data_IF_816534491629
#
_entry.id   IF_816534491629
#
_cell.length_a   1.000
_cell.length_b   1.000
_cell.length_c   1.000
_cell.angle_alpha   90.00
_cell.angle_beta   90.00
_cell.angle_gamma   90.00
#
_symmetry.space_group_name_H-M   'P 1'
#
loop_
_entity.id
_entity.type
_entity.pdbx_description
1 polymer ?
#
# COMPACT_ATOMS: atom_id res chain seq x y z
N UNK A 1 -9.68 -11.06 5.15
CA UNK A 1 -8.73 -10.18 4.97
C UNK A 1 -8.35 -9.97 3.32
N UNK A 2 -8.09 -8.86 3.25
CA UNK A 2 -7.41 -8.97 1.75
C UNK A 2 -5.96 -8.83 1.68
N UNK A 3 -5.50 -9.76 0.45
CA UNK A 3 -4.40 -9.89 0.67
C UNK A 3 -3.76 -9.03 -1.12
N UNK A 4 -5.03 -7.89 -1.19
CA UNK A 4 -4.39 -6.94 -2.07
C UNK A 4 -4.48 -5.60 -1.43
N UNK A 5 -3.45 -4.32 -1.54
CA UNK A 5 -4.19 -3.13 -1.15
C UNK A 5 -3.81 -2.65 -2.66
N UNK A 6 -4.14 -1.33 -2.59
CA UNK A 6 -4.41 -0.33 -3.55
C UNK A 6 -3.35 0.74 -3.47
N UNK A 7 -1.83 1.02 -3.72
CA UNK A 7 -0.92 2.17 -3.26
C UNK A 7 -1.51 3.57 -3.74
N UNK A 8 -1.44 4.51 -3.43
CA UNK A 8 -1.89 5.72 -3.56
C UNK A 8 -0.30 6.43 -3.59
N UNK A 9 0.36 7.68 -4.49
CA UNK A 9 0.71 8.28 -4.50
C UNK A 9 0.38 9.48 -5.00
N UNK A 10 0.90 10.87 -4.73
CA UNK A 10 0.97 11.82 -5.32
C UNK A 10 1.45 11.76 -6.74
N UNK A 11 0.68 12.12 -7.47
CA UNK A 11 0.66 12.59 -8.83
C UNK A 11 1.26 11.23 -9.76
N UNK A 12 0.76 10.20 -9.69
CA UNK A 12 0.59 8.66 -10.12
C UNK A 12 -0.43 8.12 -9.90
N UNK A 13 -1.03 7.14 -11.07
CA UNK A 13 -2.25 5.99 -10.88
C UNK A 13 -2.12 5.11 -10.01
N UNK A 14 -2.99 5.15 -8.96
CA UNK A 14 -3.08 3.72 -8.18
C UNK A 14 -2.82 2.33 -8.68
N UNK A 15 -2.05 1.83 -8.32
CA UNK A 15 -1.52 0.39 -8.54
C UNK A 15 -1.80 -0.66 -7.05
N UNK A 16 -1.85 -1.77 -8.15
CA UNK A 16 -2.14 -2.89 -7.10
C UNK A 16 -0.58 -3.14 -5.97
N UNK A 17 -0.79 -3.35 -4.94
CA UNK A 17 0.53 -4.67 -4.03
C UNK A 17 -0.17 -5.42 -3.60
N UNK A 18 0.42 -6.79 -4.08
CA UNK A 18 -0.06 -7.96 -3.63
C UNK A 18 0.73 -8.48 -2.30
N UNK A 19 0.46 -8.98 -1.37
CA UNK A 19 0.97 -9.01 -0.30
C UNK A 19 0.32 -10.37 0.90
N UNK A 20 1.01 -10.09 1.74
CA UNK A 20 0.35 -11.50 2.82
C UNK A 20 -0.59 -10.41 3.58
N UNK A 21 -1.52 -11.56 4.19
CA UNK A 21 -2.50 -10.85 4.62
C UNK A 21 -2.53 -9.98 6.10
N UNK A 22 -2.11 -8.99 6.33
CA UNK A 22 -1.97 -7.82 6.89
C UNK A 22 -2.90 -6.74 7.07
N UNK A 23 -2.64 -6.16 8.00
CA UNK A 23 -3.84 -5.02 8.81
C UNK A 23 -3.43 -3.71 7.60
N UNK A 24 -4.13 -2.61 7.85
CA UNK A 24 -3.75 -1.18 6.61
C UNK A 24 -2.57 -1.08 7.06
N UNK A 25 -2.26 -0.35 8.42
CA UNK A 25 -1.01 -0.13 9.35
C UNK A 25 0.10 -1.00 8.81
N UNK A 26 0.18 -2.15 9.05
CA UNK A 26 1.06 -2.64 8.33
C UNK A 26 1.45 -2.56 6.92
N UNK A 27 0.15 -2.75 6.07
CA UNK A 27 0.28 -2.16 4.68
C UNK A 27 0.66 -0.85 4.54
N UNK A 28 0.67 0.17 5.19
CA UNK A 28 1.20 1.38 4.83
C UNK A 28 2.56 1.39 5.66
N UNK A 29 3.09 0.69 6.19
CA UNK A 29 4.14 0.36 6.79
C UNK A 29 5.09 -0.07 5.75
N UNK A 30 4.75 -1.27 5.17
CA UNK A 30 5.42 -1.78 3.49
C UNK A 30 5.71 -1.04 2.61
N UNK A 31 4.22 -0.04 1.99
CA UNK A 31 4.33 0.62 1.17
C UNK A 31 5.35 1.92 1.05
N UNK A 32 5.51 2.62 2.89
CA UNK A 32 6.20 3.96 3.12
C UNK A 32 7.48 3.36 3.16
N UNK A 33 8.46 1.84 3.41
CA UNK A 33 9.53 2.13 2.92
C UNK A 33 10.15 2.04 1.67
N UNK A 34 9.24 1.97 0.61
CA UNK A 34 9.24 1.83 -0.78
C UNK A 34 9.18 3.55 -1.25
N UNK A 35 8.19 3.70 -0.85
CA UNK A 35 7.19 4.87 -1.37
C UNK A 35 6.81 5.98 0.06
N UNK A 36 7.73 6.73 0.26
CA UNK A 36 7.65 7.65 1.88
C UNK A 36 6.15 8.38 1.78
N UNK A 37 5.64 8.32 0.67
CA UNK A 37 4.77 9.59 0.64
C UNK A 37 3.37 8.56 0.60
N UNK A 38 3.65 7.29 0.81
CA UNK A 38 2.23 6.26 -0.04
C UNK A 38 1.04 6.21 1.41
N UNK A 39 -0.22 6.26 0.50
CA UNK A 39 -1.14 6.03 1.24
C UNK A 39 -2.01 4.07 0.87
N UNK A 40 -2.51 3.15 1.50
CA UNK A 40 -3.38 2.21 0.73
C UNK A 40 -4.96 2.30 0.72
N UNK A 41 -5.40 1.38 0.41
CA UNK A 41 -6.68 1.54 0.08
C UNK A 41 -7.73 -0.07 -0.31
#
# INVERSE_FOLDING_TARGET
MKACWMVLLPNRAPFAMVGAQINRDEALTCARIIWPEADVA
#
